data_IF_401505471063
#
_entry.id   IF_401505471063
#
_cell.length_a   1.000
_cell.length_b   1.000
_cell.length_c   1.000
_cell.angle_alpha   90.00
_cell.angle_beta   90.00
_cell.angle_gamma   90.00
#
_symmetry.space_group_name_H-M   'P 1'
#
loop_
_entity.id
_entity.type
_entity.pdbx_description
1 polymer ?
#
# COMPACT_ATOMS: atom_id res chain seq x y z
N UNK A 1 21.27 11.61 -16.07
CA UNK A 1 21.06 11.47 -14.26
C UNK A 1 20.54 12.88 -14.21
N UNK A 2 21.42 14.27 -14.71
CA UNK A 2 20.79 15.53 -14.18
C UNK A 2 19.93 15.83 -14.40
N UNK A 3 19.14 15.36 -16.06
CA UNK A 3 17.97 15.54 -16.10
C UNK A 3 16.71 15.47 -14.84
N UNK A 4 17.10 14.15 -15.03
CA UNK A 4 15.65 13.13 -13.91
C UNK A 4 16.03 13.76 -12.52
N UNK A 5 16.90 14.03 -11.92
CA UNK A 5 17.35 14.85 -10.36
C UNK A 5 16.82 16.39 -10.58
N UNK A 6 16.81 17.15 -11.25
CA UNK A 6 15.85 18.45 -11.80
C UNK A 6 14.88 17.77 -11.85
N UNK A 7 14.16 17.24 -12.50
CA UNK A 7 12.84 16.54 -12.47
C UNK A 7 12.09 16.59 -11.23
N UNK A 8 12.96 15.66 -10.39
CA UNK A 8 12.64 15.22 -9.07
C UNK A 8 12.53 17.05 -8.06
N UNK A 9 13.88 17.37 -7.94
CA UNK A 9 13.59 18.83 -7.47
C UNK A 9 12.20 19.63 -7.41
N UNK A 10 12.18 19.88 -8.91
CA UNK A 10 10.51 20.55 -9.27
C UNK A 10 9.53 20.22 -8.74
N UNK A 11 9.33 18.91 -8.99
CA UNK A 11 8.20 18.00 -8.53
C UNK A 11 8.19 18.45 -6.89
N UNK A 12 9.18 18.22 -6.09
CA UNK A 12 9.57 18.53 -4.97
C UNK A 12 9.06 19.46 -3.91
N UNK A 13 9.94 21.09 -4.61
CA UNK A 13 9.49 22.24 -4.56
C UNK A 13 7.85 22.61 -4.88
N UNK A 14 6.98 21.54 -5.88
CA UNK A 14 5.91 21.80 -6.28
C UNK A 14 4.85 21.33 -5.31
N UNK A 15 5.39 20.36 -4.89
CA UNK A 15 4.39 19.68 -3.63
C UNK A 15 4.39 20.10 -2.64
N UNK A 16 5.39 20.76 -1.84
CA UNK A 16 5.83 21.28 -0.95
C UNK A 16 5.50 22.47 -0.58
N UNK A 17 5.19 23.14 -1.70
CA UNK A 17 4.66 25.10 -1.65
C UNK A 17 2.72 24.58 -1.67
N UNK A 18 2.88 23.57 -2.83
CA UNK A 18 0.71 22.82 -2.43
C UNK A 18 0.83 21.93 -1.61
N UNK A 19 1.06 21.56 -0.23
CA UNK A 19 1.37 20.45 0.20
C UNK A 19 -0.59 20.01 0.62
N UNK A 20 -1.18 20.99 1.44
CA UNK A 20 -2.65 20.73 1.83
C UNK A 20 -2.98 20.80 0.49
N UNK A 21 -3.36 21.13 -0.30
CA UNK A 21 -4.32 20.77 -1.45
C UNK A 21 -3.62 19.82 -2.02
N UNK A 22 -2.94 19.63 -2.57
CA UNK A 22 -2.34 18.02 -3.11
C UNK A 22 -2.57 16.93 -2.31
N UNK A 23 -2.60 17.02 -0.53
CA UNK A 23 -2.68 16.01 0.14
C UNK A 23 -4.48 15.77 0.05
N UNK A 24 -5.40 16.56 0.06
CA UNK A 24 -6.92 16.77 -0.34
C UNK A 24 -7.21 16.17 -1.15
N UNK A 25 -6.09 15.99 -2.68
CA UNK A 25 -6.47 16.05 -3.71
C UNK A 25 -6.45 14.56 -4.31
N UNK A 26 -5.19 13.73 -3.24
CA UNK A 26 -5.15 12.81 -3.15
C UNK A 26 -5.63 11.81 -2.39
N UNK A 27 -6.40 12.49 -1.16
CA UNK A 27 -7.27 11.76 -0.12
C UNK A 27 -8.88 11.53 -1.52
N UNK A 28 -9.00 12.37 -1.94
CA UNK A 28 -11.04 12.44 -2.89
C UNK A 28 -9.85 11.33 -3.64
N UNK A 29 -8.71 11.64 -4.39
CA UNK A 29 -8.83 10.02 -5.37
C UNK A 29 -8.44 8.81 -5.30
N UNK A 30 -8.07 8.64 -3.55
CA UNK A 30 -7.70 7.57 -3.37
C UNK A 30 -8.72 6.96 -2.79
N UNK A 31 -10.16 7.55 -2.02
CA UNK A 31 -11.54 7.42 -1.92
C UNK A 31 -11.99 6.92 -2.97
N UNK A 32 -11.87 7.98 -3.94
CA UNK A 32 -13.11 7.51 -5.06
C UNK A 32 -12.58 6.06 -6.21
N UNK A 33 -11.25 5.92 -5.80
CA UNK A 33 -10.76 4.39 -6.58
C UNK A 33 -11.15 3.33 -5.66
N UNK A 34 -11.33 3.10 -4.38
CA UNK A 34 -11.34 2.18 -3.51
C UNK A 34 -12.90 2.43 -3.50
N UNK A 35 -13.93 3.31 -3.68
CA UNK A 35 -15.04 3.31 -3.78
C UNK A 35 -15.58 2.41 -5.01
N UNK A 36 -14.93 2.94 -6.15
CA UNK A 36 -15.40 3.21 -7.13
C UNK A 36 -15.01 1.44 -7.83
N UNK A 37 -14.09 0.63 -7.16
CA UNK A 37 -13.56 -0.57 -7.22
C UNK A 37 -14.12 -1.50 -6.81
N UNK A 38 -14.33 -1.25 -5.41
CA UNK A 38 -15.69 -2.27 -4.44
C UNK A 38 -17.18 -1.95 -5.15
N UNK A 39 -17.63 -1.24 -5.66
CA UNK A 39 -18.90 -0.96 -6.48
C UNK A 39 -18.60 -1.86 -7.80
N UNK A 40 -17.77 -1.88 -8.49
CA UNK A 40 -17.30 -2.79 -9.66
C UNK A 40 -17.10 -4.19 -9.47
N UNK A 41 -17.14 -4.66 -8.09
CA UNK A 41 -16.63 -6.02 -8.45
C UNK A 41 -18.02 -6.96 -6.94
N UNK A 42 -18.56 -5.84 -6.45
CA UNK A 42 -20.13 -6.18 -5.66
C UNK A 42 -21.56 -5.87 -6.03
N UNK A 43 -21.43 -4.64 -6.76
CA UNK A 43 -22.66 -3.99 -7.60
C UNK A 43 -23.89 -4.25 -6.86
N UNK A 44 -23.85 -5.02 -5.74
CA UNK A 44 -25.74 -6.00 -5.34
C UNK A 44 -26.50 -4.49 -5.34
N UNK A 45 -26.28 -3.86 -4.39
CA UNK A 45 -27.01 -2.40 -4.13
C UNK A 45 -27.16 -1.26 -5.41
N UNK A 46 -28.16 -1.29 -5.64
CA UNK A 46 -28.25 0.22 -7.16
C UNK A 46 -28.07 1.32 -6.65
N UNK A 47 -28.55 1.81 -5.37
CA UNK A 47 -28.50 2.90 -4.66
C UNK A 47 -26.64 3.30 -4.36
N UNK A 48 -26.11 2.42 -4.11
CA UNK A 48 -24.93 2.72 -3.68
C UNK A 48 -23.76 2.45 -5.30
N UNK A 49 -24.02 2.01 -6.35
CA UNK A 49 -24.02 2.53 -7.50
C UNK A 49 -23.86 3.94 -8.24
N UNK A 50 -24.25 4.72 -7.71
CA UNK A 50 -25.31 5.91 -7.98
C UNK A 50 -23.50 7.08 -8.30
N UNK A 51 -23.41 7.42 -9.43
CA UNK A 51 -21.89 8.22 -9.07
C UNK A 51 -22.17 9.31 -8.48
N UNK A 52 -23.11 10.01 -8.17
CA UNK A 52 -23.55 10.94 -7.11
C UNK A 52 -23.28 10.76 -6.00
N UNK A 53 -23.37 9.64 -5.25
CA UNK A 53 -23.01 9.17 -3.90
C UNK A 53 -21.63 9.02 -3.56
N UNK A 54 -20.84 7.79 -4.72
CA UNK A 54 -19.78 8.17 -4.48
C UNK A 54 -18.79 9.09 -4.63
N UNK A 55 -18.68 10.29 -5.71
CA UNK A 55 -18.38 11.30 -5.51
C UNK A 55 -18.29 12.21 -4.53
N UNK A 56 -20.01 12.52 -3.86
CA UNK A 56 -20.19 12.84 -2.28
C UNK A 56 -19.19 12.19 -1.25
N UNK A 57 -19.50 10.89 -0.97
CA UNK A 57 -18.52 9.65 -0.12
C UNK A 57 -17.10 10.38 -0.99
N UNK A 58 -16.75 9.92 -1.42
CA UNK A 58 -15.01 10.57 -1.69
C UNK A 58 -14.96 12.07 -1.32
N UNK A 59 -15.85 13.01 -1.67
CA UNK A 59 -15.45 14.15 -1.37
C UNK A 59 -15.35 14.45 -0.08
N UNK A 60 -16.49 14.03 0.64
CA UNK A 60 -16.25 14.20 2.78
C UNK A 60 -15.45 12.94 3.13
N UNK A 61 -14.43 12.51 2.09
CA UNK A 61 -13.32 11.49 2.59
C UNK A 61 -11.91 12.46 2.49
N UNK A 62 -12.68 13.34 1.29
CA UNK A 62 -11.51 13.99 1.28
C UNK A 62 -10.57 15.13 2.23
N UNK A 63 -11.94 15.70 3.07
CA UNK A 63 -11.93 16.75 4.30
C UNK A 63 -11.29 15.78 5.01
N UNK A 64 -11.83 14.81 5.57
CA UNK A 64 -11.72 14.12 7.02
C UNK A 64 -10.58 13.34 7.39
N UNK A 65 -9.89 12.89 8.45
CA UNK A 65 -8.55 11.94 8.38
C UNK A 65 -8.67 11.16 7.60
N UNK A 66 -7.36 10.50 7.23
CA UNK A 66 -7.28 9.09 6.16
C UNK A 66 -8.13 8.05 6.34
N UNK A 67 -8.19 7.53 8.04
CA UNK A 67 -8.46 6.29 8.87
C UNK A 67 -9.84 6.42 8.49
N UNK A 68 -10.70 7.56 8.05
CA UNK A 68 -11.94 7.72 7.80
C UNK A 68 -12.35 6.49 6.34
N UNK A 69 -11.23 7.00 5.43
CA UNK A 69 -11.55 6.37 3.94
C UNK A 69 -11.73 5.18 4.34
N UNK A 70 -11.30 4.33 5.32
CA UNK A 70 -11.35 2.80 5.92
C UNK A 70 -12.80 2.55 6.29
N UNK A 71 -13.46 3.53 6.85
CA UNK A 71 -14.42 2.65 7.55
C UNK A 71 -15.71 3.38 6.64
N UNK A 72 -15.03 4.14 5.41
CA UNK A 72 -16.54 4.47 4.50
C UNK A 72 -16.72 2.89 3.82
N UNK A 73 -15.19 2.92 3.37
CA UNK A 73 -15.11 1.78 2.47
C UNK A 73 -15.64 0.22 2.76
N UNK A 74 -15.51 0.25 3.96
CA UNK A 74 -16.32 -0.91 5.19
C UNK A 74 -17.55 -1.01 5.27
N UNK A 75 -18.41 0.84 5.09
CA UNK A 75 -19.94 0.83 5.19
C UNK A 75 -19.97 0.44 3.56
N UNK A 76 -19.36 0.97 2.54
CA UNK A 76 -20.02 0.48 1.33
C UNK A 76 -19.66 -0.90 0.86
N UNK A 77 -19.21 -2.20 1.52
CA UNK A 77 -18.94 -3.12 1.42
C UNK A 77 -19.93 -3.71 2.10
N UNK A 78 -20.51 -3.18 3.48
CA UNK A 78 -21.37 -3.77 4.13
C UNK A 78 -22.68 -3.29 3.79
N UNK A 79 -23.10 -2.36 3.03
CA UNK A 79 -24.15 -1.99 2.41
C UNK A 79 -24.36 -3.23 0.76
N UNK A 80 -23.52 -3.12 0.28
CA UNK A 80 -23.32 -4.09 -0.62
C UNK A 80 -24.04 -5.21 -0.40
N UNK A 81 -23.37 -6.25 0.87
CA UNK A 81 -23.34 -7.47 1.51
C UNK A 81 -25.06 -7.54 1.90
N UNK A 82 -25.67 -6.56 2.61
CA UNK A 82 -26.57 -6.29 2.78
C UNK A 82 -27.67 -6.72 1.89
N UNK A 83 -27.51 -5.76 0.46
CA UNK A 83 -28.78 -6.42 -0.55
C UNK A 83 -28.42 -7.80 -0.87
N UNK A 84 -26.82 -8.04 -0.61
CA UNK A 84 -26.89 -9.25 -1.49
C UNK A 84 -27.45 -10.46 -0.21
N UNK A 85 -27.24 -10.64 1.04
CA UNK A 85 -27.87 -10.98 2.28
C UNK A 85 -27.79 -10.77 3.82
N UNK A 86 -28.94 -10.65 4.46
CA UNK A 86 -28.32 -10.14 6.15
C UNK A 86 -27.04 -10.85 6.65
N UNK A 87 -27.25 -12.36 6.04
CA UNK A 87 -25.96 -12.98 6.82
C UNK A 87 -25.20 -12.63 6.26
N UNK A 88 -24.83 -12.06 5.20
CA UNK A 88 -23.19 -12.16 4.73
C UNK A 88 -22.92 -10.86 5.05
N UNK A 89 -23.81 -9.91 5.68
CA UNK A 89 -23.32 -8.68 6.35
C UNK A 89 -23.25 -8.81 7.49
N UNK A 90 -23.81 -9.70 8.62
CA UNK A 90 -23.18 -9.91 9.51
C UNK A 90 -22.06 -10.26 9.25
N UNK A 91 -21.84 -11.37 8.45
CA UNK A 91 -20.43 -12.09 9.10
C UNK A 91 -19.11 -11.20 8.36
N UNK A 92 -19.80 -10.69 7.28
CA UNK A 92 -18.30 -9.54 7.05
C UNK A 92 -18.58 -7.67 8.46
N UNK A 93 -19.44 -7.73 9.04
CA UNK A 93 -19.32 -7.03 10.12
C UNK A 93 -18.95 -7.44 11.62
N UNK A 94 -18.82 -8.53 11.74
CA UNK A 94 -18.35 -9.58 12.59
C UNK A 94 -16.49 -9.01 12.43
N UNK A 95 -16.45 -9.34 11.16
CA UNK A 95 -14.81 -9.53 10.42
C UNK A 95 -14.36 -7.96 10.60
N UNK A 96 -14.74 -6.95 9.87
CA UNK A 96 -14.96 -5.35 10.08
C UNK A 96 -14.38 -5.11 11.71
N UNK A 97 -15.39 -5.35 12.46
CA UNK A 97 -15.47 -5.04 13.96
C UNK A 97 -13.84 -5.66 14.28
N UNK A 98 -13.62 -6.73 14.23
CA UNK A 98 -12.26 -7.56 14.87
C UNK A 98 -10.92 -6.55 14.24
N UNK A 99 -11.46 -6.87 13.05
CA UNK A 99 -10.18 -5.86 12.20
C UNK A 99 -9.75 -4.40 12.77
N UNK A 100 -10.53 -3.84 12.79
CA UNK A 100 -11.16 -2.55 13.27
C UNK A 100 -10.41 -2.27 15.06
N UNK A 101 -10.97 -2.97 15.56
CA UNK A 101 -10.35 -3.40 17.36
C UNK A 101 -8.50 -3.37 17.23
N UNK A 102 -8.62 -4.57 16.41
CA UNK A 102 -6.78 -5.02 16.32
C UNK A 102 -5.83 -3.93 15.80
N UNK A 103 -6.62 -3.09 14.32
CA UNK A 103 -5.93 -2.31 13.59
C UNK A 103 -5.64 -1.02 14.52
N UNK A 104 -6.68 0.06 15.25
CA UNK A 104 -6.86 1.08 15.94
C UNK A 104 -5.61 1.02 17.05
N UNK A 105 -5.95 -0.50 17.77
CA UNK A 105 -4.36 -0.71 19.11
C UNK A 105 -3.06 -0.78 18.15
N UNK A 106 -2.65 -1.53 16.81
CA UNK A 106 -1.82 -1.58 16.20
C UNK A 106 -1.24 -0.86 15.83
N UNK A 107 -1.86 -0.53 14.38
CA UNK A 107 -1.35 0.52 13.20
C UNK A 107 -2.58 1.36 12.78
N UNK A 108 -2.82 2.26 13.74
CA UNK A 108 -3.56 3.86 13.59
C UNK A 108 -2.94 4.53 12.41
N UNK A 109 -1.61 4.76 12.35
CA UNK A 109 -1.08 5.56 10.98
C UNK A 109 -0.51 4.66 9.85
N UNK A 110 -1.03 3.53 9.92
CA UNK A 110 -0.97 2.81 8.11
C UNK A 110 -2.33 2.68 7.46
N UNK A 111 -2.70 3.35 7.46
CA UNK A 111 -4.12 3.53 6.43
C UNK A 111 -3.62 3.27 5.28
N UNK A 112 -2.99 3.86 4.49
CA UNK A 112 -2.39 3.69 3.13
C UNK A 112 -2.26 1.77 3.23
N UNK A 113 -1.72 1.11 3.93
CA UNK A 113 -1.03 -0.16 3.76
C UNK A 113 -2.50 -1.07 3.62
N UNK A 114 -4.03 -0.29 4.65
CA UNK A 114 -4.98 -1.48 4.91
C UNK A 114 -5.74 -1.02 2.86
N UNK A 115 -5.81 0.24 2.61
CA UNK A 115 -6.35 0.84 1.57
C UNK A 115 -6.03 0.18 0.35
N UNK A 116 -4.38 0.36 0.32
CA UNK A 116 -3.50 0.38 -0.65
C UNK A 116 -3.09 -1.18 -1.02
N UNK A 117 -3.26 -2.07 -0.60
CA UNK A 117 -3.68 -3.82 -0.70
C UNK A 117 -4.78 -4.20 -1.34
N UNK A 118 -5.81 -3.75 -1.00
CA UNK A 118 -6.80 -4.31 -2.26
C UNK A 118 -7.15 -3.83 -3.08
N UNK A 119 -6.75 -2.38 -2.95
CA UNK A 119 -6.81 -1.37 -4.20
C UNK A 119 -5.62 -2.63 -5.15
N UNK A 120 -4.22 -2.94 -4.70
CA UNK A 120 -3.17 -3.53 -5.69
C UNK A 120 -3.40 -4.77 -5.94
N UNK A 121 -4.48 -5.24 -5.56
CA UNK A 121 -4.71 -6.72 -5.60
C UNK A 121 -6.07 -6.66 -6.87
N UNK A 122 -7.15 -5.91 -7.16
CA UNK A 122 -7.72 -5.87 -8.10
C UNK A 122 -6.90 -5.14 -9.36
N UNK A 123 -6.07 -4.33 -9.47
CA UNK A 123 -4.90 -3.86 -10.03
C UNK A 123 -4.17 -5.01 -11.21
N UNK A 124 -4.15 -6.31 -10.11
CA UNK A 124 -3.26 -7.41 -10.65
C UNK A 124 -2.15 -6.84 -10.32
N UNK A 125 -1.37 -6.16 -9.65
CA UNK A 125 0.05 -5.83 -8.99
C UNK A 125 0.18 -6.28 -7.46
N UNK A 126 -0.73 -6.87 -6.74
CA UNK A 126 -0.44 -7.29 -5.34
C UNK A 126 1.33 -7.43 -4.70
N UNK A 127 2.16 -7.88 -5.59
CA UNK A 127 3.80 -7.61 -4.66
C UNK A 127 4.14 -6.75 -4.52
N UNK A 128 3.75 -5.41 -5.38
CA UNK A 128 4.20 -4.49 -4.47
C UNK A 128 4.23 -4.06 -3.28
N UNK A 129 2.90 -4.65 -2.31
CA UNK A 129 2.47 -4.13 -1.37
C UNK A 129 3.52 -4.40 -0.11
N UNK A 130 3.53 -5.63 -0.19
CA UNK A 130 5.20 -6.43 0.75
C UNK A 130 6.63 -5.49 0.80
N UNK A 131 6.92 -4.93 -0.39
CA UNK A 131 7.89 -4.45 -0.80
C UNK A 131 8.33 -3.11 -0.06
N UNK A 132 7.19 -2.50 -0.88
CA UNK A 132 7.04 -1.06 -0.66
C UNK A 132 6.51 -1.27 1.18
N UNK A 133 6.19 -1.79 1.87
CA UNK A 133 5.60 -1.38 3.43
C UNK A 133 6.97 -1.79 3.72
N UNK A 134 7.66 -2.89 3.48
CA UNK A 134 8.98 -3.01 4.52
C UNK A 134 9.76 -1.92 3.91
N UNK A 135 10.03 -1.05 3.31
CA UNK A 135 10.56 -0.12 2.73
C UNK A 135 10.51 1.15 3.35
N UNK A 136 9.35 1.52 3.61
CA UNK A 136 8.45 2.86 4.11
C UNK A 136 7.86 2.71 5.55
N UNK A 137 7.68 1.29 5.57
CA UNK A 137 6.21 1.28 6.97
C UNK A 137 7.74 0.76 8.00
N UNK A 138 6.71 -0.15 8.85
CA UNK A 138 7.13 -0.62 10.30
C UNK A 138 7.19 -2.30 10.00
N UNK A 139 7.08 -3.10 11.05
CA UNK A 139 7.31 -4.45 10.58
C UNK A 139 5.66 -4.92 11.20
N UNK A 140 4.98 -3.75 12.20
CA UNK A 140 3.89 -3.50 12.43
C UNK A 140 3.05 -3.73 11.39
N UNK A 141 3.56 -2.67 9.90
CA UNK A 141 2.74 -3.13 9.02
C UNK A 141 2.18 -4.49 7.92
N UNK A 142 3.04 -5.41 8.55
CA UNK A 142 2.33 -6.55 8.47
C UNK A 142 0.91 -7.16 8.48
N UNK A 143 0.48 -6.27 9.76
CA UNK A 143 -1.01 -6.39 10.22
C UNK A 143 -1.98 -5.90 9.51
N UNK A 144 -1.86 -4.57 9.15
CA UNK A 144 -2.39 -3.47 8.17
C UNK A 144 -2.32 -4.17 6.50
N UNK A 145 -1.20 -4.88 5.87
CA UNK A 145 -0.99 -5.72 4.99
C UNK A 145 -2.11 -6.89 5.00
N UNK A 146 -2.40 -7.53 5.77
CA UNK A 146 -2.61 -9.39 6.04
C UNK A 146 -4.23 -8.34 6.33
N UNK A 147 -5.02 -7.45 6.44
CA UNK A 147 -5.57 -6.98 6.69
C UNK A 147 -6.69 -6.69 5.14
N UNK A 148 -5.41 -5.82 4.32
CA UNK A 148 -6.04 -5.79 3.22
C UNK A 148 -6.47 -6.58 2.24
N UNK A 149 -5.40 -7.94 2.66
CA UNK A 149 -5.54 -9.22 2.36
C UNK A 149 -7.09 -9.89 2.61
N UNK A 150 -7.30 -10.13 3.35
CA UNK A 150 -8.44 -10.63 4.14
C UNK A 150 -9.54 -10.01 3.67
N UNK A 151 -9.77 -8.21 3.14
CA UNK A 151 -10.98 -7.73 2.76
C UNK A 151 -10.88 -8.08 0.96
N UNK A 152 -9.74 -8.34 0.41
CA UNK A 152 -9.86 -8.48 -0.71
C UNK A 152 -10.27 -10.01 -1.32
N UNK A 153 -9.22 -10.67 -0.52
CA UNK A 153 -10.45 -12.29 -0.85
C UNK A 153 -11.97 -12.76 0.01
N UNK A 154 -12.25 -11.64 0.94
CA UNK A 154 -13.60 -11.70 1.13
C UNK A 154 -14.41 -10.84 0.11
N UNK A 155 -13.82 -9.57 -0.51
CA UNK A 155 -15.05 -9.45 -1.40
C UNK A 155 -14.42 -10.28 -2.93
N UNK A 156 -13.62 -10.99 -3.32
CA UNK A 156 -13.73 -12.00 -4.40
C UNK A 156 -14.15 -12.88 -4.01
N UNK A 157 -14.60 -13.70 -3.39
CA UNK A 157 -15.06 -14.72 -1.85
C UNK A 157 -16.77 -14.60 -2.45
N UNK A 158 -17.47 -13.20 -1.94
CA UNK A 158 -18.71 -12.57 -2.14
C UNK A 158 -18.87 -12.37 -3.65
N UNK A 159 -18.41 -11.73 -4.47
CA UNK A 159 -18.40 -11.36 -6.13
C UNK A 159 -18.22 -12.39 -6.73
N UNK A 160 -18.22 -13.88 -6.29
CA UNK A 160 -17.87 -15.53 -7.21
C UNK A 160 -19.07 -15.91 -6.59
N UNK A 161 -19.20 -15.93 -5.36
CA UNK A 161 -20.63 -16.86 -4.76
C UNK A 161 -21.78 -15.61 -4.79
N UNK A 162 -22.70 -15.87 -5.98
CA UNK A 162 -23.62 -15.45 -5.79
C UNK A 162 -24.69 -15.71 -4.87
N UNK A 163 -24.26 -16.94 -4.46
CA UNK A 163 -25.56 -17.75 -3.25
C UNK A 163 -25.56 -16.65 -2.28
N UNK A 164 -26.26 -16.10 -2.17
CA UNK A 164 -27.74 -15.78 -1.20
C UNK A 164 -28.76 -16.86 -1.22
N UNK A 165 -28.90 -18.18 -0.65
CA UNK A 165 -29.93 -18.76 -0.24
C UNK A 165 -30.76 -18.38 0.24
N UNK A 166 -31.95 -17.77 0.57
CA UNK A 166 -33.05 -17.61 1.73
C UNK A 166 -32.64 -18.88 2.27
N UNK A 167 -31.76 -18.85 3.68
CA UNK A 167 -32.70 -20.40 4.43
C UNK A 167 -33.92 -20.58 4.85
N UNK A 168 -34.73 -21.35 4.66
CA UNK A 168 -36.41 -21.38 5.03
C UNK A 168 -35.87 -21.76 6.50
N UNK A 169 -34.93 -22.29 7.29
CA UNK A 169 -35.13 -22.19 8.62
C UNK A 169 -33.63 -22.30 9.35
N UNK A 170 -33.61 -22.32 10.70
CA UNK A 170 -32.66 -21.67 11.53
C UNK A 170 -31.34 -22.67 11.31
N UNK A 171 -31.74 -24.07 11.03
CA UNK A 171 -30.52 -24.58 11.17
C UNK A 171 -29.90 -24.84 9.45
N UNK A 172 -30.44 -24.64 8.25
CA UNK A 172 -30.11 -24.17 7.29
C UNK A 172 -29.40 -22.50 7.11
N UNK A 173 -29.44 -21.78 8.12
CA UNK A 173 -28.83 -20.85 7.85
C UNK A 173 -27.59 -21.09 8.93
N UNK A 174 -27.73 -21.53 9.77
CA UNK A 174 -26.01 -22.45 10.78
C UNK A 174 -25.13 -22.60 9.73
N UNK A 175 -25.71 -23.63 8.71
CA UNK A 175 -24.91 -24.54 7.78
C UNK A 175 -24.66 -23.89 6.90
N UNK A 176 -25.10 -22.81 6.12
CA UNK A 176 -25.06 -21.63 5.31
C UNK A 176 -23.54 -20.93 5.75
N UNK A 177 -24.12 -20.49 7.03
CA UNK A 177 -22.99 -19.58 7.42
C UNK A 177 -21.72 -20.51 7.86
N UNK A 178 -21.92 -21.79 8.34
CA UNK A 178 -20.39 -22.29 8.82
C UNK A 178 -19.82 -22.56 7.52
N UNK A 179 -20.74 -22.89 6.22
CA UNK A 179 -19.48 -22.68 4.97
C UNK A 179 -19.08 -21.60 4.49
N UNK A 180 -20.03 -20.43 4.63
CA UNK A 180 -19.50 -19.23 4.24
C UNK A 180 -18.09 -19.01 5.42
N UNK A 181 -17.97 -19.00 6.66
CA UNK A 181 -16.83 -18.62 7.24
C UNK A 181 -16.17 -19.81 6.93
N UNK A 182 -16.03 -20.85 6.78
CA UNK A 182 -15.11 -22.29 6.33
C UNK A 182 -14.61 -21.97 4.98
N UNK A 183 -15.43 -21.37 3.32
CA UNK A 183 -15.01 -20.80 2.04
C UNK A 183 -13.97 -19.75 2.25
N UNK A 184 -14.53 -18.52 3.09
CA UNK A 184 -13.41 -17.52 3.59
C UNK A 184 -12.08 -18.00 4.25
N UNK A 185 -12.47 -18.31 5.46
CA UNK A 185 -11.19 -18.76 5.91
C UNK A 185 -10.26 -20.08 5.73
N UNK A 186 -10.89 -20.77 4.79
CA UNK A 186 -9.87 -22.06 4.33
C UNK A 186 -9.71 -21.75 2.89
N UNK A 187 -9.58 -20.60 2.57
CA UNK A 187 -8.89 -20.11 1.02
C UNK A 187 -7.42 -20.28 1.27
N UNK A 188 -6.84 -21.31 0.57
CA UNK A 188 -5.33 -21.76 1.09
C UNK A 188 -4.82 -20.88 0.26
N UNK A 189 -4.92 -20.03 -0.73
CA UNK A 189 -4.28 -19.07 -1.56
C UNK A 189 -4.24 -17.56 -0.39
N UNK A 190 -4.97 -17.21 -0.03
CA UNK A 190 -5.08 -16.45 0.92
C UNK A 190 -4.57 -16.34 1.85
N UNK A 191 -3.80 -17.68 2.78
CA UNK A 191 -3.14 -18.27 3.70
C UNK A 191 -1.80 -17.71 3.35
N UNK A 192 -1.20 -18.70 2.37
CA UNK A 192 -0.04 -18.44 1.48
C UNK A 192 0.24 -17.20 0.98
N UNK A 193 -0.63 -16.18 0.67
CA UNK A 193 0.22 -14.89 0.28
C UNK A 193 0.26 -13.74 1.79
N UNK A 194 -1.07 -13.86 3.26
CA UNK A 194 -0.75 -13.35 4.30
C UNK A 194 0.98 -13.59 4.43
N UNK A 195 1.61 -15.11 4.67
CA UNK A 195 2.25 -15.46 5.17
C UNK A 195 3.89 -15.59 4.33
N UNK A 196 3.64 -15.26 2.76
CA UNK A 196 4.45 -14.63 2.12
C UNK A 196 4.75 -13.31 2.28
N UNK A 197 3.83 -12.68 2.49
CA UNK A 197 3.59 -10.80 2.31
C UNK A 197 4.62 -10.34 3.64
N UNK A 198 3.85 -11.21 4.99
CA UNK A 198 4.32 -10.89 6.33
C UNK A 198 6.18 -11.16 6.40
N UNK A 199 6.60 -12.00 5.76
CA UNK A 199 8.45 -12.79 5.57
C UNK A 199 8.91 -11.64 4.37
N UNK A 200 7.93 -11.93 3.41
CA UNK A 200 8.42 -10.26 2.82
C UNK A 200 9.15 -9.02 3.16
N UNK A 201 7.70 -8.31 4.28
CA UNK A 201 7.88 -7.39 4.97
C UNK A 201 9.21 -7.21 5.97
N UNK A 202 9.03 -8.26 6.43
CA UNK A 202 10.09 -8.93 7.42
C UNK A 202 11.68 -8.70 7.00
N UNK A 203 11.90 -9.08 5.97
CA UNK A 203 13.63 -9.89 5.10
C UNK A 203 13.43 -8.32 4.63
N UNK A 204 12.37 -7.41 4.21
CA UNK A 204 13.23 -6.24 3.59
C UNK A 204 13.12 -5.18 4.67
N UNK A 205 12.45 -5.18 5.80
CA UNK A 205 12.84 -4.03 6.78
C UNK A 205 14.23 -4.57 6.89
N UNK A 206 14.43 -5.54 7.53
CA UNK A 206 15.54 -5.94 8.45
C UNK A 206 16.64 -5.41 7.45
N UNK A 207 16.79 -6.30 5.87
CA UNK A 207 17.75 -5.48 5.04
C UNK A 207 17.89 -3.89 5.21
N UNK A 208 17.13 -2.81 4.92
CA UNK A 208 17.02 -1.81 5.07
C UNK A 208 17.39 -1.24 5.76
N UNK A 209 17.59 -1.49 7.05
CA UNK A 209 18.02 -1.42 8.28
C UNK A 209 20.16 -1.08 8.62
N UNK A 210 20.54 -2.07 7.84
CA UNK A 210 21.35 -2.67 8.02
C UNK A 210 22.34 -1.09 6.97
N UNK A 211 23.52 -1.65 7.56
CA UNK A 211 24.51 -0.04 7.47
C UNK A 211 25.32 -0.74 5.93
N UNK A 212 24.92 -1.66 5.05
CA UNK A 212 25.62 -1.98 4.03
C UNK A 212 24.92 -1.34 2.61
N UNK A 213 25.92 -0.70 2.01
CA UNK A 213 26.06 -0.03 0.70
C UNK A 213 24.30 -0.05 0.10
N UNK A 214 23.96 0.38 -0.48
CA UNK A 214 23.29 0.38 -1.47
C UNK A 214 21.68 -0.43 -0.25
N UNK A 215 21.92 -0.59 0.99
CA UNK A 215 20.77 -1.19 1.01
C UNK A 215 19.14 -1.48 1.12
N UNK A 216 18.73 -0.46 0.25
CA UNK A 216 17.37 -0.11 0.06
C UNK A 216 17.23 -1.05 -1.16
N UNK A 217 18.38 -0.57 -2.25
CA UNK A 217 18.17 -1.88 -4.02
C UNK A 217 18.67 -3.26 -3.30
N UNK A 218 19.16 -3.28 -2.34
CA UNK A 218 20.00 -5.05 -1.77
C UNK A 218 18.51 -5.28 -1.68
N UNK A 219 17.39 -4.59 -0.76
CA UNK A 219 16.00 -4.77 0.18
C UNK A 219 15.47 -5.19 -0.67
N UNK A 220 14.60 -4.40 -1.88
CA UNK A 220 14.05 -4.38 -2.96
C UNK A 220 14.30 -6.14 -3.64
N UNK A 221 15.48 -6.17 -4.14
CA UNK A 221 16.04 -7.32 -5.12
C UNK A 221 15.80 -8.61 -3.93
N UNK A 222 16.41 -8.68 -2.31
CA UNK A 222 16.30 -9.42 -2.20
C UNK A 222 14.45 -10.17 -1.69
N UNK A 223 14.22 -8.94 -1.23
CA UNK A 223 12.31 -8.62 -0.83
C UNK A 223 11.75 -9.89 -1.86
N UNK A 224 11.79 -9.61 -3.62
CA UNK A 224 11.31 -10.11 -4.64
C UNK A 224 11.52 -10.95 -4.65
N UNK A 225 12.96 -11.80 -4.37
CA UNK A 225 13.53 -13.32 -5.02
C UNK A 225 12.76 -13.72 -3.66
N UNK A 226 12.70 -13.51 -2.36
CA UNK A 226 11.84 -14.22 -1.43
C UNK A 226 10.61 -14.13 -1.47
N UNK A 227 9.65 -12.82 -2.37
CA UNK A 227 8.82 -13.15 -2.34
C UNK A 227 8.21 -14.13 -3.16
N UNK A 228 8.70 -13.97 -4.46
CA UNK A 228 8.64 -15.28 -5.40
C UNK A 228 9.01 -16.57 -4.55
N UNK A 229 9.91 -17.13 -4.08
CA UNK A 229 10.25 -18.08 -4.16
C UNK A 229 9.06 -18.93 -2.68
N UNK A 230 8.55 -18.13 -1.81
CA UNK A 230 7.91 -18.10 -0.80
C UNK A 230 6.35 -18.22 -1.03
N UNK A 231 5.98 -17.56 -2.28
CA UNK A 231 4.67 -17.83 -2.49
C UNK A 231 4.51 -19.15 -3.75
N UNK A 232 5.77 -19.32 -4.46
CA UNK A 232 5.67 -20.16 -5.15
C UNK A 232 5.86 -21.76 -4.44
N UNK A 233 6.60 -21.59 -3.55
CA UNK A 233 6.79 -22.73 -2.49
C UNK A 233 5.15 -23.25 -1.18
N UNK A 234 4.91 -22.12 -1.48
CA UNK A 234 3.05 -21.66 -0.63
C UNK A 234 2.47 -22.43 -1.44
N UNK A 235 2.26 -21.88 -2.24
CA UNK A 235 1.73 -22.60 -3.39
C UNK A 235 1.42 -24.11 -3.67
N UNK A 236 2.50 -24.20 -4.03
CA UNK A 236 2.97 -26.23 -4.22
C UNK A 236 2.69 -26.68 -2.92
N UNK A 237 2.93 -26.78 -1.94
CA UNK A 237 3.08 -27.16 -1.01
C UNK A 237 1.59 -27.45 -0.28
N UNK A 238 0.80 -25.90 -0.48
CA UNK A 238 -1.03 -26.27 -0.03
C UNK A 238 -2.18 -26.39 -1.25
N UNK A 239 -1.22 -26.60 -2.07
CA UNK A 239 -2.18 -26.80 -3.75
C UNK A 239 -3.27 -25.65 -3.60
N UNK A 240 -2.23 -24.43 -3.41
CA UNK A 240 -3.42 -23.44 -3.92
C UNK A 240 -3.19 -22.93 -5.64
N UNK A 241 -4.55 -22.26 -5.58
CA UNK A 241 -4.45 -21.98 -7.49
C UNK A 241 -3.78 -20.73 -7.73
N UNK A 242 -2.69 -20.41 -7.54
CA UNK A 242 -1.86 -19.11 -7.83
C UNK A 242 -0.59 -19.65 -8.66
N UNK A 243 -1.22 -19.04 -10.15
CA UNK A 243 -0.31 -18.73 -11.04
C UNK A 243 1.11 -18.69 -11.10
N UNK A 244 1.90 -19.42 -11.07
CA UNK A 244 3.24 -19.23 -11.33
C UNK A 244 4.06 -18.41 -12.07
N UNK A 245 3.70 -18.43 -13.32
CA UNK A 245 4.49 -17.20 -14.40
C UNK A 245 3.55 -15.97 -13.81
N UNK A 246 2.13 -16.05 -13.55
CA UNK A 246 1.55 -14.73 -12.37
C UNK A 246 2.23 -14.15 -11.45
N UNK A 247 3.08 -14.88 -10.64
CA UNK A 247 3.73 -14.75 -9.59
C UNK A 247 5.36 -14.16 -10.35
N UNK A 248 5.98 -14.74 -10.92
CA UNK A 248 7.01 -14.09 -11.13
C UNK A 248 6.71 -12.86 -12.24
N UNK A 249 6.49 -12.58 -13.24
CA UNK A 249 5.82 -11.44 -14.35
C UNK A 249 5.29 -10.20 -12.66
N UNK A 250 4.40 -10.81 -12.03
CA UNK A 250 3.92 -9.58 -11.32
C UNK A 250 5.06 -9.27 -10.34
N UNK A 251 6.09 -10.14 -9.62
CA UNK A 251 6.95 -9.39 -8.70
C UNK A 251 8.27 -9.29 -9.55
N UNK A 252 8.52 -9.02 -10.03
CA UNK A 252 9.68 -8.07 -11.48
C UNK A 252 8.96 -7.13 -11.50
N UNK A 253 7.53 -6.87 -12.61
CA UNK A 253 6.72 -5.30 -12.43
C UNK A 253 6.96 -4.54 -10.83
N UNK A 254 6.80 -4.96 -9.64
CA UNK A 254 6.85 -4.98 -8.40
C UNK A 254 8.38 -4.50 -7.97
N UNK A 255 9.28 -5.44 -8.35
CA UNK A 255 10.47 -4.77 -7.82
C UNK A 255 10.70 -3.51 -8.72
N UNK A 256 10.45 -2.96 -10.23
CA UNK A 256 10.25 -2.07 -11.51
C UNK A 256 9.77 -0.85 -10.17
N UNK A 257 8.78 -0.99 -9.76
CA UNK A 257 7.48 -0.36 -9.47
C UNK A 257 8.16 0.56 -8.03
N UNK A 258 8.72 -0.67 -7.52
CA UNK A 258 9.34 -0.15 -5.73
C UNK A 258 11.16 0.45 -6.16
N UNK A 259 11.88 0.28 -7.21
CA UNK A 259 12.89 1.03 -7.36
C UNK A 259 12.20 2.38 -8.17
N UNK A 260 11.26 2.68 -8.23
CA UNK A 260 10.69 3.97 -8.47
C UNK A 260 10.65 4.69 -7.43
N UNK A 261 9.55 3.86 -6.47
CA UNK A 261 9.71 4.46 -5.04
C UNK A 261 10.80 4.80 -4.42
N UNK A 262 11.93 4.22 -4.42
CA UNK A 262 13.26 4.28 -3.81
C UNK A 262 14.12 5.70 -4.46
N UNK A 263 13.64 5.66 -5.87
CA UNK A 263 14.56 6.58 -6.54
C UNK A 263 13.46 8.48 -5.64
N UNK A 264 12.51 8.23 -5.30
CA UNK A 264 11.95 9.31 -5.16
C UNK A 264 12.37 9.42 -3.48
N UNK A 265 12.26 8.30 -2.85
CA UNK A 265 12.26 8.73 -1.25
C UNK A 265 13.77 8.19 -0.74
N UNK A 266 14.27 7.79 -0.81
CA UNK A 266 15.87 7.24 -0.56
C UNK A 266 16.87 7.86 -2.06
N UNK A 267 17.46 8.92 -2.05
CA UNK A 267 18.29 8.87 -3.26
C UNK A 267 19.51 9.19 -2.83
N UNK A 268 20.28 8.17 -2.34
CA UNK A 268 21.50 8.75 -1.53
C UNK A 268 22.76 8.40 -2.63
N UNK A 269 24.25 9.34 -3.01
CA UNK A 269 25.33 9.31 -3.10
C UNK A 269 26.57 8.49 -2.51
N UNK A 270 26.52 7.26 -2.44
CA UNK A 270 27.40 6.38 -1.98
C UNK A 270 28.53 6.29 -2.75
N UNK A 271 29.01 7.04 -3.59
CA UNK A 271 30.25 7.49 -4.10
C UNK A 271 31.17 8.50 -3.05
N UNK A 272 30.64 9.32 -2.48
CA UNK A 272 31.08 10.52 -1.32
C UNK A 272 30.59 9.94 0.12
N UNK A 273 30.98 8.79 0.23
CA UNK A 273 30.52 8.03 1.60
C UNK A 273 31.51 8.67 2.45
N UNK A 274 31.94 9.59 3.53
CA UNK A 274 32.34 10.18 4.64
C UNK A 274 32.26 9.26 5.75
N UNK A 275 33.53 8.81 6.68
CA UNK A 275 33.28 8.39 8.28
C UNK A 275 33.93 9.25 8.77
N UNK A 276 32.74 9.56 9.87
CA UNK A 276 33.43 10.86 10.64
C UNK A 276 33.72 10.35 12.05
N UNK A 277 34.18 10.82 12.79
CA UNK A 277 34.23 10.31 14.63
C UNK A 277 33.63 11.81 15.25
N UNK A 278 33.16 11.72 16.01
CA UNK A 278 33.04 12.83 17.00
C UNK A 278 32.92 12.12 18.47
N UNK A 279 33.50 13.38 19.38
CA UNK A 279 33.67 12.68 20.42
C UNK A 279 33.31 14.14 21.46
N UNK A 280 32.26 13.71 22.32
CA UNK A 280 31.48 14.18 22.96
C UNK A 280 32.09 13.84 24.48
N UNK A 281 31.57 15.07 26.03
CA UNK A 281 32.56 14.69 27.46
C UNK A 281 32.44 13.08 27.84
N UNK A 282 30.78 13.04 27.24
CA UNK A 282 30.40 11.43 27.70
C UNK A 282 30.46 10.16 26.36
N UNK A 283 30.90 10.45 25.63
CA UNK A 283 30.88 9.64 24.13
C UNK A 283 31.53 9.98 22.91
N UNK A 284 32.17 8.77 22.54
CA UNK A 284 32.83 8.46 21.16
C UNK A 284 31.97 8.06 20.01
N UNK A 285 31.56 8.30 19.27
CA UNK A 285 30.80 8.40 17.91
C UNK A 285 31.55 8.09 16.87
N UNK A 286 31.08 6.96 16.13
CA UNK A 286 31.85 6.19 14.73
C UNK A 286 30.27 6.36 13.61
N UNK A 287 30.29 7.28 12.94
CA UNK A 287 29.44 7.88 12.23
C UNK A 287 29.47 7.95 10.32
N UNK A 288 28.78 7.20 9.62
CA UNK A 288 29.26 6.94 8.48
C UNK A 288 27.91 7.76 7.95
N UNK A 289 28.58 9.28 7.46
CA UNK A 289 27.68 10.23 6.50
C UNK A 289 27.57 10.15 4.96
N UNK A 290 26.43 9.68 4.91
CA UNK A 290 26.15 9.33 2.95
C UNK A 290 25.47 10.85 2.22
N UNK A 291 25.99 11.42 1.67
CA UNK A 291 24.86 12.81 1.23
C UNK A 291 23.85 12.19 0.27
N UNK A 292 22.52 13.07 0.52
CA UNK A 292 21.86 13.21 -0.66
C UNK A 292 22.13 13.12 -1.82
N UNK A 293 21.76 13.00 -2.75
CA UNK A 293 22.39 13.32 -4.59
C UNK A 293 21.03 14.69 -4.57
N UNK A 294 21.93 15.82 -4.37
CA UNK A 294 21.26 17.23 -4.79
C UNK A 294 21.89 17.74 -6.05
N UNK A 295 21.36 17.97 -7.13
CA UNK A 295 21.73 19.24 -8.14
C UNK A 295 22.03 20.63 -7.75
N UNK A 296 23.16 21.15 -6.94
CA UNK A 296 23.03 22.34 -6.83
C UNK A 296 22.73 23.04 -8.13
N UNK A 297 21.52 23.99 -7.77
CA UNK A 297 20.86 24.84 -8.90
C UNK A 297 21.97 25.58 -9.33
N UNK A 298 21.89 25.48 -10.66
CA UNK A 298 22.87 26.29 -11.88
C UNK A 298 23.02 27.77 -11.19
N UNK A 299 24.08 28.12 -10.72
CA UNK A 299 24.20 29.75 -10.13
C UNK A 299 23.67 30.66 -11.11
N UNK A 300 23.44 31.55 -10.77
CA UNK A 300 22.10 32.62 -11.49
C UNK A 300 23.25 33.48 -11.54
N UNK A 301 23.63 33.53 -13.26
CA UNK A 301 24.67 33.84 -13.85
C UNK A 301 24.09 35.49 -13.96
N UNK A 302 24.23 36.04 -12.41
CA UNK A 302 23.60 37.75 -13.11
C UNK A 302 24.81 38.40 -14.25
N UNK A 303 24.34 38.31 -15.51
CA UNK A 303 24.81 39.04 -16.76
C UNK A 303 25.12 40.18 -15.79
N UNK A 304 26.08 41.30 -15.37
CA UNK A 304 26.19 42.61 -15.18
C UNK A 304 26.11 43.14 -16.57
N UNK A 305 25.41 44.03 -16.77
CA UNK A 305 25.25 44.88 -17.91
C UNK A 305 25.88 46.14 -17.38
N UNK A 306 27.24 46.47 -18.09
CA UNK A 306 27.39 47.86 -17.55
C UNK A 306 26.93 48.40 -18.42
N UNK A 307 26.54 49.59 -18.20
CA UNK A 307 26.07 51.06 -18.92
C UNK A 307 27.43 51.43 -19.32
N UNK A 308 27.18 51.80 -20.33
CA UNK A 308 28.36 52.39 -21.02
C UNK A 308 28.02 53.92 -20.64
N UNK A 309 29.32 54.61 -20.02
CA UNK A 309 29.34 55.93 -19.78
C UNK A 309 29.08 56.91 -21.29
N UNK A 310 28.20 57.70 -21.35
CA UNK A 310 28.23 58.68 -22.01
C UNK A 310 29.06 59.53 -22.26
N UNK A 311 29.58 59.59 -23.16
CA UNK A 311 30.69 60.76 -23.81
C UNK A 311 29.99 61.73 -23.71
N UNK A 312 30.04 62.93 -23.36
CA UNK A 312 29.61 64.10 -23.80
C UNK A 312 29.75 65.38 -22.21
#
# INVERSE_FOLDING_TARGET
>A
MTALLEIKQYIRKFYIKNEVYITYFWKFLLALISIAVINSKLGFMSSLNNIAIVLMASLLCAILPANFIVVVSALFILGHLYSLSAECALIAFVVFALMFLLYFRFSPKDTLAVLLTPLLFFLHIPYVVPIAAGLIGTPVSIVSVSFGLVISFMISYFSSNTVGTGAENVEAAATEFKTMISGMLGNKAMLVMIVAFAITIAVVYVIRRSSMDNCWKIAITTGAIVLAIVTIIGSVATKADISIPGVILGTIVSAILTLAIEFFSFNLDYSRTEKVQFEDDDYYYYVKAVPKVTLTAPDRRVKKINRAKGQR
#
